data_IF_497671920312
#
_entry.id   IF_497671920312
#
_cell.length_a   1.000
_cell.length_b   1.000
_cell.length_c   1.000
_cell.angle_alpha   90.00
_cell.angle_beta   90.00
_cell.angle_gamma   90.00
#
_symmetry.space_group_name_H-M   'P 1'
#
loop_
_entity.id
_entity.type
_entity.pdbx_description
1 polymer ?
#
# COMPACT_ATOMS: atom_id res chain seq x y z
N UNK A 1 37.77 -10.00 -12.76
CA UNK A 1 38.06 -10.55 -11.82
C UNK A 1 37.39 -9.49 -10.86
N UNK A 2 37.13 -9.55 -9.38
CA UNK A 2 36.55 -8.97 -8.58
C UNK A 2 37.27 -7.53 -7.79
N UNK A 3 37.01 -6.79 -7.03
CA UNK A 3 38.09 -5.66 -6.94
C UNK A 3 38.80 -6.02 -6.09
N UNK A 4 40.06 -4.93 -6.22
CA UNK A 4 41.10 -5.09 -5.39
C UNK A 4 40.70 -4.67 -3.55
N UNK A 5 39.06 -4.22 -4.00
CA UNK A 5 38.39 -3.85 -2.51
C UNK A 5 37.83 -5.32 -2.16
N UNK A 6 38.67 -5.37 -0.49
CA UNK A 6 38.31 -6.81 -0.32
C UNK A 6 36.79 -7.08 0.32
N UNK A 7 36.96 -8.59 -0.15
CA UNK A 7 35.30 -9.16 -0.01
C UNK A 7 35.76 -9.38 1.56
N UNK A 8 34.32 -8.83 2.50
CA UNK A 8 34.65 -8.68 4.29
C UNK A 8 33.34 -9.99 4.57
N UNK A 9 33.75 -10.63 5.23
CA UNK A 9 32.75 -11.77 5.87
C UNK A 9 31.79 -11.08 6.87
N UNK A 10 30.56 -10.33 6.93
CA UNK A 10 29.93 -10.19 7.69
C UNK A 10 28.66 -10.84 8.39
N UNK A 11 27.89 -10.37 9.34
CA UNK A 11 26.75 -11.23 9.77
C UNK A 11 25.29 -10.42 9.30
N UNK A 12 24.93 -9.68 8.79
CA UNK A 12 24.06 -8.90 8.33
C UNK A 12 24.29 -8.60 7.21
N UNK A 13 23.09 -8.75 5.72
CA UNK A 13 23.20 -7.97 5.08
C UNK A 13 22.55 -6.63 4.97
N UNK A 14 22.24 -5.76 3.96
CA UNK A 14 21.10 -4.57 3.93
C UNK A 14 20.01 -5.12 3.53
N UNK A 15 19.15 -4.27 4.07
CA UNK A 15 17.94 -4.87 4.04
C UNK A 15 16.71 -3.39 3.43
N UNK A 16 17.00 -2.37 2.99
CA UNK A 16 16.70 -1.27 2.30
C UNK A 16 18.03 -0.69 2.09
N UNK A 17 17.47 0.23 1.10
CA UNK A 17 18.10 1.33 0.02
C UNK A 17 18.92 2.12 0.81
N UNK A 18 18.87 2.73 2.01
CA UNK A 18 19.47 3.48 3.20
C UNK A 18 20.65 2.77 3.43
N UNK A 19 20.42 1.71 4.19
CA UNK A 19 21.34 0.74 4.81
C UNK A 19 22.74 0.17 3.26
N UNK A 20 22.09 0.04 2.16
CA UNK A 20 22.60 -0.39 0.86
C UNK A 20 23.55 0.69 0.69
N UNK A 21 23.06 1.91 0.59
CA UNK A 21 24.14 3.15 0.06
C UNK A 21 25.22 3.80 1.17
N UNK A 22 24.45 3.45 2.44
CA UNK A 22 25.68 3.57 3.43
C UNK A 22 26.55 2.86 3.21
N UNK A 23 26.20 1.14 3.23
CA UNK A 23 27.13 0.19 3.10
C UNK A 23 28.65 0.01 2.32
N UNK A 24 27.64 0.77 0.72
CA UNK A 24 28.20 1.01 -0.27
C UNK A 24 29.75 2.01 -0.03
N UNK A 25 28.89 3.27 0.43
CA UNK A 25 29.81 4.86 1.26
C UNK A 25 30.83 4.08 1.80
N UNK A 26 30.53 3.59 2.66
CA UNK A 26 31.96 2.67 4.16
C UNK A 26 32.70 1.48 3.52
N UNK A 27 32.06 1.24 2.89
CA UNK A 27 32.91 0.25 1.52
C UNK A 27 33.51 0.60 0.25
N UNK A 28 33.33 1.85 0.26
CA UNK A 28 33.52 2.78 -1.05
C UNK A 28 33.23 2.22 -2.11
N UNK A 29 32.19 1.82 -2.99
CA UNK A 29 32.21 0.83 -4.30
C UNK A 29 31.69 2.32 -5.04
N UNK A 30 31.90 2.02 -6.09
CA UNK A 30 31.51 2.90 -7.21
C UNK A 30 29.91 2.54 -7.66
N UNK A 31 29.60 3.44 -8.83
CA UNK A 31 28.19 2.41 -9.47
C UNK A 31 29.17 2.72 -10.78
N UNK A 32 28.25 1.67 -11.55
CA UNK A 32 28.39 0.74 -12.36
C UNK A 32 28.37 1.97 -13.88
N UNK A 33 28.07 1.69 -15.04
CA UNK A 33 28.22 2.71 -16.49
C UNK A 33 27.02 2.92 -16.60
N UNK A 34 25.67 2.75 -16.13
CA UNK A 34 24.42 2.92 -16.04
C UNK A 34 23.90 2.90 -14.64
N UNK A 35 24.84 4.05 -13.79
CA UNK A 35 24.35 4.39 -12.41
C UNK A 35 23.83 3.50 -11.62
N UNK A 36 24.04 2.18 -11.58
CA UNK A 36 23.84 0.90 -10.65
C UNK A 36 24.82 0.73 -9.74
N UNK A 37 24.42 0.73 -7.97
CA UNK A 37 25.60 0.54 -7.06
C UNK A 37 26.20 -0.58 -7.21
N UNK A 38 27.53 -0.75 -7.26
CA UNK A 38 28.26 -1.75 -6.94
C UNK A 38 28.59 -2.80 -6.12
N UNK A 39 27.83 -2.40 -4.92
CA UNK A 39 27.76 -2.66 -3.30
C UNK A 39 27.10 -4.03 -3.77
N UNK A 40 27.23 -4.96 -3.11
CA UNK A 40 26.89 -6.37 -2.80
C UNK A 40 27.02 -6.91 -1.84
N UNK A 41 26.05 -7.53 -1.38
CA UNK A 41 25.79 -8.25 -0.27
C UNK A 41 25.28 -9.86 0.14
N UNK A 42 25.87 -10.71 -0.30
CA UNK A 42 25.09 -11.87 -0.47
C UNK A 42 25.63 -13.27 0.44
N UNK A 43 24.84 -14.61 0.58
CA UNK A 43 25.36 -15.48 1.07
C UNK A 43 26.24 -16.62 -0.28
N UNK A 44 27.20 -17.16 0.49
CA UNK A 44 27.77 -18.05 -0.11
C UNK A 44 27.37 -19.12 -0.48
N UNK A 45 27.63 -19.93 -2.19
CA UNK A 45 27.10 -21.37 -2.46
C UNK A 45 27.08 -22.14 -1.11
N UNK A 46 28.25 -22.65 -0.46
CA UNK A 46 28.15 -23.39 0.72
C UNK A 46 27.20 -22.89 2.09
N UNK A 47 26.48 -21.58 1.96
CA UNK A 47 25.74 -21.13 3.37
C UNK A 47 26.44 -20.78 4.78
N UNK A 48 28.01 -20.86 4.82
CA UNK A 48 28.69 -20.77 5.79
C UNK A 48 28.78 -19.36 5.80
N UNK A 49 28.50 -18.65 5.20
CA UNK A 49 28.40 -17.07 5.80
C UNK A 49 28.10 -16.12 4.39
N UNK A 50 27.71 -14.97 5.13
CA UNK A 50 27.62 -13.67 4.15
C UNK A 50 28.59 -13.20 3.92
N UNK A 51 28.64 -12.50 2.67
CA UNK A 51 30.14 -11.23 2.65
C UNK A 51 29.65 -10.39 1.30
N UNK A 52 30.28 -8.80 1.45
CA UNK A 52 29.91 -7.34 1.36
C UNK A 52 31.28 -7.69 0.66
N UNK A 53 31.20 -6.85 -0.82
CA UNK A 53 32.11 -6.60 -1.78
C UNK A 53 31.34 -5.27 -2.52
N UNK A 54 32.59 -4.61 -3.60
CA UNK A 54 32.49 -4.16 -4.84
C UNK A 54 32.60 -5.20 -5.82
N UNK A 55 31.30 -5.19 -6.96
CA UNK A 55 31.20 -6.17 -8.40
C UNK A 55 31.75 -5.41 -9.17
N UNK A 56 33.02 -5.64 -9.76
CA UNK A 56 33.97 -4.82 -10.77
C UNK A 56 32.60 -5.80 -11.80
N UNK A 57 31.79 -5.14 -12.09
CA UNK A 57 31.27 -5.38 -13.12
C UNK A 57 29.65 -4.85 -13.52
N UNK A 58 29.10 -5.35 -14.50
CA UNK A 58 27.49 -4.61 -15.11
C UNK A 58 26.56 -5.25 -13.99
N UNK A 59 25.67 -4.28 -13.21
CA UNK A 59 25.00 -4.99 -12.40
C UNK A 59 23.47 -5.43 -13.28
N UNK A 60 23.43 -6.53 -13.95
CA UNK A 60 22.55 -6.79 -15.05
C UNK A 60 21.24 -7.58 -14.46
N UNK A 61 20.36 -7.80 -15.22
CA UNK A 61 19.47 -8.88 -14.72
C UNK A 61 19.43 -9.66 -14.51
N UNK A 62 18.29 -10.17 -13.84
CA UNK A 62 18.59 -11.90 -13.14
C UNK A 62 17.15 -11.95 -13.39
N UNK A 63 17.12 -13.10 -13.88
CA UNK A 63 15.73 -13.95 -13.62
C UNK A 63 14.88 -14.53 -12.22
N UNK A 64 13.51 -14.44 -12.62
CA UNK A 64 12.81 -14.99 -11.23
C UNK A 64 13.37 -16.25 -11.02
N UNK A 65 12.72 -16.49 -9.69
CA UNK A 65 12.88 -17.88 -8.97
C UNK A 65 14.35 -17.94 -8.81
N UNK A 66 15.46 -17.82 -8.92
CA UNK A 66 16.56 -17.23 -8.52
C UNK A 66 17.06 -16.19 -7.26
N UNK A 67 17.52 -16.72 -6.27
CA UNK A 67 18.81 -15.79 -5.31
C UNK A 67 20.08 -15.70 -6.07
N UNK A 68 20.94 -14.76 -5.73
CA UNK A 68 22.27 -14.34 -5.82
C UNK A 68 22.91 -15.10 -4.92
N UNK A 69 24.19 -15.08 -5.44
CA UNK A 69 25.01 -16.26 -4.29
C UNK A 69 26.74 -15.88 -4.75
N UNK A 70 27.59 -16.14 -4.04
CA UNK A 70 28.74 -16.18 -4.39
C UNK A 70 29.70 -17.38 -4.32
N UNK A 71 30.02 -17.72 -5.31
CA UNK A 71 31.00 -18.92 -5.16
C UNK A 71 32.36 -18.68 -6.00
N UNK A 72 33.68 -18.87 -5.42
CA UNK A 72 35.05 -18.79 -5.99
C UNK A 72 35.16 -17.39 -6.27
N UNK A 73 34.79 -16.63 -5.63
CA UNK A 73 34.89 -15.15 -6.00
C UNK A 73 34.33 -15.05 -7.78
N UNK A 74 32.79 -15.35 -7.85
CA UNK A 74 32.19 -15.54 -9.04
C UNK A 74 30.18 -15.60 -8.02
N UNK A 75 29.97 -14.37 -8.91
CA UNK A 75 28.39 -14.57 -8.82
C UNK A 75 27.81 -15.78 -9.73
N UNK A 76 26.60 -16.39 -8.65
CA UNK A 76 26.40 -17.52 -8.85
C UNK A 76 24.64 -17.16 -8.60
N UNK A 77 23.75 -18.55 -8.88
CA UNK A 77 22.23 -18.36 -8.42
C UNK A 77 22.10 -19.80 -8.51
N UNK A 78 20.93 -19.32 -7.14
CA UNK A 78 20.34 -20.82 -6.75
C UNK A 78 18.82 -20.71 -6.68
N UNK A 79 18.01 -21.51 -7.21
CA UNK A 79 16.63 -21.81 -7.55
C UNK A 79 15.95 -21.61 -6.01
N UNK A 80 14.96 -20.51 -5.91
CA UNK A 80 14.61 -20.78 -4.36
C UNK A 80 12.84 -20.26 -5.14
N UNK A 81 12.70 -21.13 -5.85
CA UNK A 81 10.80 -21.39 -5.67
C UNK A 81 10.15 -22.15 -4.97
N UNK A 82 11.53 -22.46 -4.40
CA UNK A 82 10.34 -24.01 -3.46
C UNK A 82 9.84 -23.11 -2.07
N UNK A 83 11.01 -21.52 -1.84
CA UNK A 83 10.87 -20.95 -0.56
C UNK A 83 9.65 -20.95 0.01
N UNK A 84 9.30 -21.16 0.91
CA UNK A 84 7.83 -20.64 1.43
C UNK A 84 7.18 -19.60 1.01
N UNK A 85 8.19 -18.15 1.08
CA UNK A 85 7.58 -16.98 0.35
C UNK A 85 9.13 -16.19 0.44
N UNK A 86 9.16 -15.27 -0.64
CA UNK A 86 10.11 -14.36 -0.45
C UNK A 86 11.61 -14.29 -1.78
N UNK A 87 10.53 -15.14 -2.68
CA UNK A 87 11.88 -15.76 -3.99
C UNK A 87 11.47 -14.46 -4.91
N UNK A 88 12.36 -14.19 -5.86
CA UNK A 88 11.93 -13.07 -6.82
C UNK A 88 11.33 -14.01 -7.76
N UNK A 89 9.58 -12.99 -7.97
CA UNK A 89 8.92 -13.66 -8.82
C UNK A 89 8.44 -13.25 -10.33
N UNK A 90 9.25 -11.77 -10.52
CA UNK A 90 10.01 -10.85 -11.47
C UNK A 90 11.14 -11.17 -11.54
N UNK A 91 11.56 -10.47 -13.29
CA UNK A 91 13.03 -10.68 -13.19
C UNK A 91 13.49 -9.12 -12.97
N UNK A 92 14.60 -9.00 -12.41
CA UNK A 92 15.08 -8.30 -11.25
C UNK A 92 16.43 -7.67 -11.75
N UNK A 93 16.71 -6.44 -11.33
CA UNK A 93 18.33 -6.00 -11.06
C UNK A 93 19.13 -6.43 -9.95
N UNK A 94 20.52 -7.01 -10.24
CA UNK A 94 21.38 -7.69 -9.85
C UNK A 94 21.45 -6.69 -8.00
N UNK A 95 21.75 -5.30 -8.38
CA UNK A 95 21.98 -4.40 -7.08
C UNK A 95 20.87 -4.22 -6.15
N UNK A 96 20.00 -4.74 -6.43
CA UNK A 96 18.31 -4.89 -6.00
C UNK A 96 17.96 -6.26 -4.74
N UNK A 97 19.28 -6.66 -4.22
CA UNK A 97 19.35 -7.96 -3.78
C UNK A 97 18.56 -7.29 -2.49
N UNK A 98 18.87 -6.52 -1.98
CA UNK A 98 17.97 -6.39 -0.60
C UNK A 98 16.53 -5.77 -0.67
N UNK A 99 15.77 -6.15 -1.79
CA UNK A 99 14.62 -6.56 -1.85
C UNK A 99 14.39 -7.88 -1.53
N UNK A 100 15.23 -8.66 -1.37
CA UNK A 100 14.85 -10.32 -1.76
C UNK A 100 15.48 -10.79 -0.22
N UNK A 101 15.35 -10.29 1.17
CA UNK A 101 15.79 -10.42 2.30
C UNK A 101 15.58 -11.91 2.75
N UNK A 102 14.79 -13.06 1.95
CA UNK A 102 14.44 -14.32 1.78
C UNK A 102 15.44 -14.96 1.02
N UNK A 103 16.49 -14.38 0.39
CA UNK A 103 17.56 -14.77 -0.79
C UNK A 103 19.36 -14.38 0.10
N UNK A 104 18.90 -13.53 1.43
CA UNK A 104 20.19 -13.08 2.90
C UNK A 104 20.30 -14.33 3.90
N UNK A 105 18.55 -14.77 4.15
CA UNK A 105 18.27 -15.41 5.06
C UNK A 105 18.96 -16.61 4.92
N UNK A 106 20.01 -17.43 5.89
CA UNK A 106 20.87 -18.65 5.57
C UNK A 106 20.86 -19.04 7.31
N UNK A 107 20.67 -20.02 7.28
CA UNK A 107 21.48 -20.91 8.25
C UNK A 107 22.59 -21.70 8.61
N UNK A 108 24.02 -20.99 8.71
CA UNK A 108 25.02 -21.35 9.03
C UNK A 108 25.09 -22.48 9.35
N UNK A 109 24.81 -22.89 10.68
CA UNK A 109 24.60 -24.05 10.88
C UNK A 109 24.26 -25.21 10.36
N UNK A 110 22.97 -25.68 9.56
CA UNK A 110 22.72 -26.45 8.99
C UNK A 110 22.50 -26.29 7.16
N UNK A 111 23.55 -25.54 6.87
CA UNK A 111 24.35 -24.90 5.39
C UNK A 111 22.98 -24.64 4.54
N UNK A 112 22.00 -23.76 4.86
CA UNK A 112 20.65 -24.22 3.84
C UNK A 112 19.91 -22.54 4.19
N UNK A 113 18.80 -22.10 3.08
CA UNK A 113 18.01 -20.84 3.50
C UNK A 113 16.88 -21.37 4.73
N UNK A 114 17.00 -20.56 5.19
CA UNK A 114 16.01 -20.43 6.21
C UNK A 114 14.91 -20.55 5.94
N UNK A 115 14.28 -19.91 4.79
CA UNK A 115 12.68 -20.34 4.05
C UNK A 115 12.44 -21.46 3.12
N UNK A 116 13.70 -22.07 2.62
CA UNK A 116 13.62 -23.41 2.02
C UNK A 116 13.19 -24.34 2.77
N UNK A 117 11.96 -25.48 2.42
CA UNK A 117 11.35 -25.90 3.22
C UNK A 117 12.46 -27.27 3.66
N UNK A 118 13.57 -27.55 3.07
CA UNK A 118 14.14 -28.90 3.32
C UNK A 118 15.18 -28.22 4.48
N UNK A 119 15.56 -27.07 4.92
CA UNK A 119 16.18 -26.36 5.93
C UNK A 119 15.75 -26.77 7.38
N UNK A 120 16.41 -27.15 7.33
CA UNK A 120 15.93 -27.63 9.65
C UNK A 120 15.45 -26.45 10.10
N UNK A 121 14.60 -26.16 10.31
CA UNK A 121 13.64 -25.00 11.05
C UNK A 121 14.09 -25.72 13.02
N UNK A 122 14.62 -25.31 13.93
CA UNK A 122 15.02 -25.79 14.80
C UNK A 122 13.82 -25.81 15.64
N UNK A 123 13.59 -27.35 15.38
CA UNK A 123 11.68 -27.03 15.75
C UNK A 123 11.47 -28.52 16.05
N UNK A 124 11.50 -29.34 16.85
CA UNK A 124 11.95 -30.26 17.30
C UNK A 124 10.26 -31.27 16.68
N UNK A 125 9.80 -32.41 16.24
CA UNK A 125 8.46 -32.55 15.76
C UNK A 125 7.58 -33.14 16.51
N UNK A 126 7.63 -32.90 18.02
CA UNK A 126 6.73 -33.64 19.34
C UNK A 126 5.86 -32.32 19.81
N UNK A 127 6.52 -31.25 19.39
CA UNK A 127 5.26 -30.12 20.45
C UNK A 127 4.91 -29.11 19.01
N UNK A 128 3.64 -29.66 18.58
CA UNK A 128 2.57 -29.17 17.27
C UNK A 128 2.16 -27.54 17.81
N UNK A 129 3.00 -26.73 17.58
CA UNK A 129 2.52 -25.13 17.57
C UNK A 129 2.56 -24.62 16.27
N UNK A 130 1.89 -23.82 15.90
CA UNK A 130 1.72 -23.12 14.92
C UNK A 130 2.64 -21.86 14.24
N UNK A 131 2.87 -21.48 13.29
CA UNK A 131 3.74 -20.56 12.62
C UNK A 131 4.18 -19.58 13.18
N UNK A 132 4.99 -19.69 14.43
CA UNK A 132 5.60 -18.63 14.40
C UNK A 132 6.01 -17.56 13.16
N UNK A 133 5.61 -17.29 12.80
CA UNK A 133 6.00 -15.85 11.80
C UNK A 133 6.89 -15.02 12.87
N UNK A 134 8.37 -15.04 12.38
CA UNK A 134 9.36 -13.74 12.97
C UNK A 134 8.53 -13.30 14.18
N UNK A 135 9.17 -13.61 15.17
CA UNK A 135 8.80 -12.48 16.43
C UNK A 135 9.53 -11.08 15.89
N UNK A 136 8.62 -9.93 15.51
CA UNK A 136 9.52 -8.90 15.00
C UNK A 136 9.60 -8.33 16.65
N UNK A 137 10.42 -8.35 17.02
CA UNK A 137 11.43 -7.91 18.00
C UNK A 137 11.11 -6.80 18.36
N UNK A 138 10.59 -5.78 17.19
CA UNK A 138 10.23 -4.10 17.17
C UNK A 138 9.24 -3.97 17.88
N UNK A 139 9.68 -3.35 18.89
CA UNK A 139 8.39 -2.73 20.01
C UNK A 139 7.25 -2.02 19.43
N UNK A 140 7.53 -1.38 18.51
CA UNK A 140 6.87 -0.34 17.98
C UNK A 140 6.00 -0.92 17.05
N UNK A 141 6.33 -2.01 16.48
CA UNK A 141 5.43 -3.32 15.20
C UNK A 141 3.99 -3.20 16.17
N UNK A 142 4.70 -4.17 17.53
CA UNK A 142 3.56 -4.63 18.46
C UNK A 142 2.41 -4.03 18.56
N UNK A 143 2.97 -2.77 19.40
CA UNK A 143 1.77 -1.54 19.79
C UNK A 143 1.66 -0.61 18.75
N UNK A 144 1.56 -0.80 17.11
CA UNK A 144 0.66 -0.62 16.06
C UNK A 144 -0.43 -1.46 15.96
N UNK A 145 -0.63 -2.48 16.40
CA UNK A 145 -1.01 -4.22 16.28
C UNK A 145 -2.03 -3.80 17.26
N UNK A 146 -1.17 -3.75 18.32
CA UNK A 146 -2.88 -3.55 19.13
C UNK A 146 -3.60 -2.12 19.29
N UNK A 147 -2.86 -1.09 19.18
CA UNK A 147 -3.30 0.28 18.85
C UNK A 147 -4.64 -0.11 17.78
N UNK A 148 -4.38 -1.09 16.33
CA UNK A 148 -4.92 -0.86 15.31
C UNK A 148 -6.48 -1.58 15.88
N UNK A 149 -6.14 -3.13 16.71
CA UNK A 149 -7.30 -3.76 16.75
C UNK A 149 -8.22 -2.74 18.20
N UNK A 150 -7.98 -1.82 18.73
CA UNK A 150 -8.61 -1.14 19.69
C UNK A 150 -9.42 -0.32 19.14
N UNK A 151 -8.64 0.47 17.86
CA UNK A 151 -9.72 1.65 17.24
C UNK A 151 -10.88 0.29 16.12
N UNK A 152 -10.66 -0.70 15.79
CA UNK A 152 -11.41 -1.64 14.96
C UNK A 152 -12.66 -1.52 15.88
N UNK A 153 -12.25 -2.06 17.39
CA UNK A 153 -13.17 -2.16 18.64
C UNK A 153 -14.10 -1.15 18.97
N UNK A 154 -13.55 -0.13 18.95
CA UNK A 154 -13.80 1.18 19.22
C UNK A 154 -15.20 1.58 18.45
N UNK A 155 -14.54 1.67 16.79
CA UNK A 155 -15.59 1.69 15.52
C UNK A 155 -16.76 0.91 15.85
N UNK A 156 -16.25 -0.27 16.06
CA UNK A 156 -17.47 -1.30 15.74
C UNK A 156 -18.68 -1.04 17.09
N UNK A 157 -18.37 -0.85 18.15
CA UNK A 157 -19.42 -0.31 19.33
C UNK A 157 -19.50 0.78 19.21
N UNK A 158 -19.38 1.83 18.54
CA UNK A 158 -19.48 3.08 17.49
C UNK A 158 -20.85 3.02 16.59
N UNK A 159 -20.88 2.72 15.98
CA UNK A 159 -21.41 1.87 14.53
C UNK A 159 -22.69 1.22 15.31
N UNK A 160 -22.31 -0.02 16.27
CA UNK A 160 -23.16 -0.50 17.26
C UNK A 160 -24.37 -0.23 18.18
N UNK A 161 -23.84 1.28 18.78
CA UNK A 161 -24.27 1.50 19.72
C UNK A 161 -25.38 3.06 18.55
N UNK A 162 -25.12 3.21 17.69
CA UNK A 162 -25.79 4.30 17.20
C UNK A 162 -26.86 3.36 16.05
N UNK A 163 -26.40 2.48 15.62
CA UNK A 163 -27.31 1.07 14.73
C UNK A 163 -28.90 1.04 15.72
N UNK A 164 -28.41 0.88 17.14
CA UNK A 164 -29.18 0.79 18.31
C UNK A 164 -30.19 1.61 18.91
N UNK A 165 -29.58 2.83 18.66
CA UNK A 165 -30.42 4.44 18.85
C UNK A 165 -31.31 4.74 17.58
N UNK A 166 -30.74 3.98 16.43
CA UNK A 166 -31.51 4.78 15.42
C UNK A 166 -32.61 3.04 14.85
N UNK A 167 -32.53 2.26 15.97
CA UNK A 167 -33.47 0.83 15.58
C UNK A 167 -34.28 1.15 16.44
N UNK A 168 -34.39 2.09 18.14
CA UNK A 168 -35.44 2.54 18.67
C UNK A 168 -35.91 3.95 18.27
N UNK A 169 -35.25 4.65 17.61
CA UNK A 169 -36.27 5.65 16.74
C UNK A 169 -36.95 5.44 15.67
N UNK A 170 -36.87 4.36 14.83
CA UNK A 170 -37.45 3.72 13.53
C UNK A 170 -38.78 3.49 14.49
N UNK A 171 -38.89 2.61 15.71
CA UNK A 171 -40.03 1.77 16.34
C UNK A 171 -41.11 3.10 16.65
N UNK A 172 -40.49 4.22 17.65
CA UNK A 172 -41.58 5.43 17.94
C UNK A 172 -42.22 5.49 17.17
N UNK A 173 -41.55 6.16 15.44
CA UNK A 173 -42.19 6.85 14.51
C UNK A 173 -43.00 5.55 13.66
N UNK A 174 -43.03 5.02 14.06
CA UNK A 174 -44.14 3.35 13.06
C UNK A 174 -45.19 3.33 13.77
N UNK A 175 -44.94 3.35 15.76
CA UNK A 175 -45.73 3.78 16.36
C UNK A 175 -47.28 4.74 16.05
N UNK A 176 -46.11 6.25 15.87
CA UNK A 176 -47.08 7.31 15.73
C UNK A 176 -47.68 7.46 14.37
N UNK A 177 -46.84 7.08 13.84
CA UNK A 177 -47.64 7.17 12.26
C UNK A 177 -49.37 6.03 12.11
N UNK A 178 -48.37 5.07 12.85
CA UNK A 178 -50.11 3.73 13.01
C UNK A 178 -51.05 4.73 13.60
N UNK A 179 -51.35 5.39 14.63
CA UNK A 179 -51.91 6.01 15.51
C UNK A 179 -53.04 7.19 14.82
N UNK A 180 -51.88 8.35 13.66
CA UNK A 180 -52.38 8.97 12.77
C UNK A 180 -53.45 8.59 11.84
N UNK A 181 -53.12 7.34 11.03
CA UNK A 181 -53.98 7.09 10.22
C UNK A 181 -54.79 6.40 10.91
N UNK A 182 -55.22 5.42 12.11
CA UNK A 182 -56.09 5.13 12.50
C UNK A 182 -57.51 6.19 13.02
N UNK A 183 -56.53 7.73 13.44
CA UNK A 183 -57.34 8.38 13.73
C UNK A 183 -58.23 9.15 12.52
N UNK A 184 -57.66 9.41 11.67
CA UNK A 184 -57.99 9.52 9.86
C UNK A 184 -58.99 8.84 9.76
N UNK A 185 -59.24 7.29 9.68
CA UNK A 185 -60.21 6.06 9.21
C UNK A 185 -61.26 6.47 10.04
N UNK A 186 -61.23 6.93 11.39
CA UNK A 186 -62.49 7.46 11.93
C UNK A 186 -63.29 8.61 11.75
N UNK A 187 -62.23 9.58 11.30
CA UNK A 187 -63.08 10.99 10.78
C UNK A 187 -63.63 10.44 9.35
N UNK A 188 -63.14 9.52 8.71
CA UNK A 188 -63.80 9.28 7.54
C UNK A 188 -65.72 8.67 7.43
N UNK A 189 -65.66 7.47 8.77
CA UNK A 189 -66.73 6.72 8.80
C UNK A 189 -68.28 7.42 9.65
N UNK A 190 -67.58 8.80 9.77
CA UNK A 190 -68.32 9.89 10.39
C UNK A 190 -69.03 10.29 9.71
N UNK A 191 -68.15 10.69 8.15
CA UNK A 191 -68.71 12.07 7.22
C UNK A 191 -69.74 11.32 6.29
N UNK A 192 -70.04 10.49 6.52
CA UNK A 192 -71.07 9.48 5.39
C UNK A 192 -72.38 9.47 5.55
N UNK A 193 -73.37 10.55 5.90
CA UNK A 193 -74.37 10.26 6.22
C UNK A 193 -74.92 11.96 6.40
N UNK A 194 -75.03 13.36 5.74
CA UNK A 194 -75.58 14.16 5.51
C UNK A 194 -75.76 14.79 4.40
N UNK A 195 -76.75 14.82 3.82
CA UNK A 195 -77.23 15.72 2.47
C UNK A 195 -76.87 15.12 1.51
N UNK A 196 -78.21 14.00 1.05
CA UNK A 196 -78.39 13.91 -0.03
C UNK A 196 -79.90 15.08 -0.77
N UNK A 197 -80.01 15.89 -1.77
CA UNK A 197 -80.84 16.58 -2.44
C UNK A 197 -80.55 18.44 -1.93
N UNK A 198 -80.52 19.18 -3.10
CA UNK A 198 -81.72 18.95 -4.47
C UNK A 198 -81.06 20.30 -4.98
N UNK A 199 -81.61 19.91 -6.44
CA UNK A 199 -82.06 21.22 -7.32
C UNK A 199 -80.52 22.01 -7.78
N UNK A 200 -80.62 22.08 -9.36
CA UNK A 200 -80.90 21.76 -10.63
C UNK A 200 -80.23 23.31 -11.29
N UNK A 201 -79.79 22.96 -12.75
CA UNK A 201 -79.65 23.50 -13.90
C UNK A 201 -79.68 25.17 -13.94
N UNK A 202 -78.88 26.06 -14.88
CA UNK A 202 -79.50 26.43 -15.73
C UNK A 202 -78.10 26.85 -16.92
N UNK A 203 -78.50 27.17 -18.02
CA UNK A 203 -78.00 26.99 -19.44
C UNK A 203 -77.13 28.34 -19.86
N UNK A 204 -76.38 28.67 -20.83
CA UNK A 204 -76.32 30.29 -22.00
C UNK A 204 -75.42 31.29 -21.02
N UNK A 205 -74.71 31.69 -21.69
CA UNK A 205 -74.30 31.78 -23.32
C UNK A 205 -72.92 33.41 -23.58
N UNK A 206 -72.11 32.64 -24.43
CA UNK A 206 -71.20 34.42 -24.80
C UNK A 206 -70.01 34.47 -24.58
N UNK A 207 -69.16 34.67 -25.33
CA UNK A 207 -68.03 35.22 -26.22
C UNK A 207 -66.94 35.74 -25.09
N UNK A 208 -65.79 35.16 -25.75
CA UNK A 208 -64.05 35.18 -25.82
C UNK A 208 -63.66 36.42 -27.05
N UNK A 209 -62.33 36.80 -26.39
CA UNK A 209 -61.24 37.17 -27.47
C UNK A 209 -59.98 35.94 -27.69
N UNK A 210 -59.25 36.08 -28.46
CA UNK A 210 -57.92 35.64 -28.62
C UNK A 210 -56.81 36.79 -28.19
N UNK A 211 -55.76 36.05 -28.03
CA UNK A 211 -54.55 36.44 -28.61
C UNK A 211 -53.32 35.67 -27.69
N UNK A 212 -52.23 35.29 -28.82
CA UNK A 212 -51.03 34.47 -29.07
C UNK A 212 -50.28 34.79 -27.60
N UNK A 213 -49.14 33.82 -27.69
CA UNK A 213 -48.05 34.40 -26.78
C UNK A 213 -46.99 33.66 -26.72
N UNK A 214 -46.51 32.23 -27.37
CA UNK A 214 -45.51 31.35 -27.50
C UNK A 214 -44.30 31.57 -26.02
N UNK A 215 -43.94 30.03 -25.25
CA UNK A 215 -42.93 29.14 -25.26
C UNK A 215 -42.72 28.21 -25.02
N UNK A 216 -42.09 26.93 -25.34
CA UNK A 216 -41.94 26.12 -25.56
C UNK A 216 -40.83 25.51 -24.92
N UNK A 217 -40.69 24.65 -23.99
CA UNK A 217 -39.51 23.78 -23.80
C UNK A 217 -39.33 22.07 -23.44
N UNK A 218 -38.73 21.87 -24.37
CA UNK A 218 -38.48 20.21 -25.07
C UNK A 218 -37.62 19.79 -24.14
N UNK A 219 -37.94 18.07 -23.67
CA UNK A 219 -37.41 17.71 -23.23
C UNK A 219 -36.41 16.32 -23.66
N UNK A 220 -34.91 16.14 -22.52
CA UNK A 220 -34.03 15.43 -23.00
C UNK A 220 -33.40 14.72 -22.43
N UNK A 221 -33.66 13.42 -22.22
CA UNK A 221 -33.13 12.58 -21.48
C UNK A 221 -31.19 12.01 -22.89
N UNK A 222 -30.09 12.02 -21.54
CA UNK A 222 -28.87 11.11 -22.04
C UNK A 222 -27.50 11.01 -21.59
N UNK A 223 -27.59 9.97 -21.22
CA UNK A 223 -26.27 9.44 -20.92
C UNK A 223 -25.08 10.06 -19.61
N UNK A 224 -24.78 8.92 -19.19
CA UNK A 224 -23.28 9.00 -18.59
C UNK A 224 -21.82 9.91 -19.39
N UNK A 225 -21.21 10.24 -18.85
CA UNK A 225 -19.71 10.54 -19.24
C UNK A 225 -18.66 10.67 -17.74
N UNK A 226 -17.58 9.95 -17.09
CA UNK A 226 -16.51 10.10 -16.40
C UNK A 226 -15.86 11.05 -17.37
N UNK A 227 -15.14 12.16 -16.86
CA UNK A 227 -14.37 12.62 -17.56
C UNK A 227 -13.39 13.13 -15.91
N UNK A 228 -12.03 11.97 -16.33
CA UNK A 228 -10.59 12.68 -15.16
C UNK A 228 -10.25 14.13 -15.18
N UNK A 229 -9.74 14.74 -14.53
CA UNK A 229 -9.37 15.86 -14.52
C UNK A 229 -7.82 15.53 -13.33
N UNK A 230 -6.75 15.68 -14.31
CA UNK A 230 -5.41 15.79 -13.55
C UNK A 230 -5.14 16.90 -13.25
N UNK A 231 -3.93 16.60 -12.07
CA UNK A 231 -3.48 18.00 -11.27
C UNK A 231 -1.89 17.83 -11.82
N UNK A 232 -1.50 18.22 -12.81
CA UNK A 232 0.25 18.74 -13.28
C UNK A 232 1.21 19.58 -12.12
N UNK A 233 1.67 19.12 -11.08
CA UNK A 233 2.49 20.45 -10.74
C UNK A 233 3.52 20.05 -11.05
N UNK A 234 4.67 20.65 -12.16
CA UNK A 234 5.70 20.52 -12.45
C UNK A 234 6.65 21.12 -11.94
N UNK A 235 7.86 20.88 -11.17
CA UNK A 235 8.81 21.37 -10.98
C UNK A 235 9.91 21.05 -11.36
N UNK A 236 10.60 21.69 -12.23
CA UNK A 236 11.62 21.57 -12.70
C UNK A 236 13.10 22.11 -12.40
N UNK A 237 13.84 20.89 -12.78
CA UNK A 237 15.30 21.72 -11.93
C UNK A 237 15.63 22.91 -13.02
N UNK A 238 16.69 23.35 -12.17
CA UNK A 238 17.82 24.35 -13.37
C UNK A 238 19.08 23.92 -11.80
N UNK A 239 20.21 23.73 -12.55
CA UNK A 239 21.39 23.81 -12.23
C UNK A 239 21.89 24.91 -11.96
N UNK A 240 23.23 24.51 -11.32
CA UNK A 240 24.10 25.46 -10.72
C UNK A 240 24.80 26.74 -11.67
N UNK A 241 25.63 27.63 -11.85
CA UNK A 241 26.96 27.66 -11.52
C UNK A 241 27.75 28.90 -10.89
N UNK A 242 29.00 29.14 -11.11
CA UNK A 242 29.80 29.31 -9.26
C UNK A 242 30.09 31.30 -9.55
N UNK A 243 30.98 31.16 -8.12
CA UNK A 243 30.73 32.59 -7.69
C UNK A 243 31.99 32.40 -6.60
N UNK A 244 33.31 32.35 -6.62
CA UNK A 244 34.13 32.82 -5.88
C UNK A 244 34.65 34.39 -5.63
N UNK A 245 34.69 34.50 -4.39
CA UNK A 245 35.46 35.30 -4.11
C UNK A 245 36.05 35.61 -3.02
N UNK A 246 37.74 35.64 -3.24
CA UNK A 246 39.05 35.63 -2.50
C UNK A 246 39.34 37.18 -1.69
N UNK A 247 39.17 36.92 -0.21
CA UNK A 247 39.79 38.11 0.53
C UNK A 247 40.68 37.55 1.68
N UNK A 248 42.08 38.34 1.08
CA UNK A 248 43.22 38.49 2.34
C UNK A 248 43.69 38.15 4.01
N UNK A 249 45.16 37.39 4.25
CA UNK A 249 45.91 37.89 3.72
C UNK A 249 47.39 37.55 4.35
N UNK A 250 48.48 37.38 3.99
CA UNK A 250 49.64 37.12 4.89
C UNK A 250 50.20 36.61 5.81
N UNK A 251 51.25 36.01 6.54
CA UNK A 251 52.77 36.12 6.06
C UNK A 251 53.49 34.52 5.78
N UNK A 252 54.47 34.67 6.09
CA UNK A 252 55.89 35.23 6.14
C UNK A 252 56.97 34.34 5.30
N UNK A 253 58.18 35.07 5.61
CA UNK A 253 59.52 34.18 5.50
C UNK A 253 59.65 33.34 6.45
N UNK A 254 60.97 32.51 6.08
CA UNK A 254 62.10 32.20 5.44
C UNK A 254 62.83 31.25 4.94
#
# INVERSE_FOLDING_TARGET
MMSTKAMGKIDICPRNLTELERASELLGCSSDEYGNNQYMCLPNAEKTSLFEFCFNGFMGMKEKGYCLEVSGGKLTTHSCVEFLFGCPNEPWKSHEFYKYPACQAINIRDKCYRLDPSCPTGYDKNNGTIVGVSEIKDPNVAIYCVLGAMIVLLVTLIVFLLWERTKLSKDYRDRHGKHENAQLMKQREVGVSENTDHISTHEEDFRGINVDGSQTFEEKVIVRSRKRNDTETSVESFVQDDGDELVSSASKAR
#
